data_IF_969539807292
#
_entry.id   IF_969539807292
#
_cell.length_a   1.000
_cell.length_b   1.000
_cell.length_c   1.000
_cell.angle_alpha   90.00
_cell.angle_beta   90.00
_cell.angle_gamma   90.00
#
_symmetry.space_group_name_H-M   'P 1'
#
loop_
_entity.id
_entity.type
_entity.pdbx_description
1 polymer ?
#
# COMPACT_ATOMS: atom_id res chain seq x y z
N UNK A 1 -0.16 -27.67 17.37
CA UNK A 1 0.61 -28.57 16.56
C UNK A 1 0.03 -28.92 15.14
N UNK A 2 -1.10 -29.29 15.19
CA UNK A 2 -1.83 -29.42 13.59
C UNK A 2 -1.50 -28.41 12.25
N UNK A 3 -1.81 -27.49 13.00
CA UNK A 3 -2.10 -25.77 12.11
C UNK A 3 -0.81 -26.08 11.34
N UNK A 4 0.62 -25.82 12.34
CA UNK A 4 1.65 -25.60 12.01
C UNK A 4 2.84 -27.06 10.70
N UNK A 5 1.70 -28.24 11.25
CA UNK A 5 2.30 -29.34 10.07
C UNK A 5 1.47 -29.10 8.64
N UNK A 6 0.11 -28.94 8.85
CA UNK A 6 -0.72 -28.44 7.29
C UNK A 6 -0.14 -26.82 6.93
N UNK A 7 0.62 -26.23 7.70
CA UNK A 7 0.73 -25.13 6.83
C UNK A 7 2.46 -25.68 5.79
N UNK A 8 3.45 -26.70 7.01
CA UNK A 8 4.31 -27.34 6.08
C UNK A 8 4.53 -27.82 5.03
N UNK A 9 3.11 -28.75 5.13
CA UNK A 9 2.65 -29.87 4.17
C UNK A 9 2.23 -28.53 2.78
N UNK A 10 1.37 -27.48 2.99
CA UNK A 10 1.02 -26.31 2.11
C UNK A 10 2.22 -25.74 1.36
N UNK A 11 3.25 -25.32 1.78
CA UNK A 11 4.34 -24.91 1.73
C UNK A 11 5.03 -26.32 0.47
N UNK A 12 5.09 -26.91 0.79
CA UNK A 12 6.24 -28.07 0.37
C UNK A 12 5.40 -28.42 -0.82
N UNK A 13 4.14 -28.33 -0.69
CA UNK A 13 3.14 -28.13 -2.39
C UNK A 13 3.36 -27.67 -2.97
N UNK A 14 3.42 -26.36 -2.57
CA UNK A 14 2.99 -24.97 -3.31
C UNK A 14 4.77 -24.29 -3.54
N UNK A 15 5.98 -25.14 -3.53
CA UNK A 15 7.07 -24.87 -4.09
C UNK A 15 7.75 -24.06 -4.93
N UNK A 16 8.02 -22.57 -4.63
CA UNK A 16 8.00 -21.61 -5.70
C UNK A 16 6.81 -20.53 -5.62
N UNK A 17 5.55 -20.74 -5.24
CA UNK A 17 4.34 -20.03 -5.73
C UNK A 17 4.52 -19.55 -4.35
N UNK A 18 3.47 -17.95 -4.40
CA UNK A 18 3.60 -17.09 -3.58
C UNK A 18 2.40 -17.60 -2.57
N UNK A 19 2.66 -17.33 -1.16
CA UNK A 19 1.69 -17.80 -0.67
C UNK A 19 1.03 -16.47 0.04
N UNK A 20 1.44 -15.32 -0.39
CA UNK A 20 1.23 -14.05 -0.09
C UNK A 20 0.77 -12.76 -0.85
N UNK A 21 0.25 -11.75 -0.58
CA UNK A 21 -0.15 -10.59 -1.77
C UNK A 21 1.22 -10.21 -2.92
N UNK A 22 1.55 -10.66 -3.74
CA UNK A 22 2.75 -10.17 -4.59
C UNK A 22 2.71 -8.73 -4.83
N UNK A 23 4.24 -8.06 -4.07
CA UNK A 23 4.48 -6.76 -4.18
C UNK A 23 4.90 -6.13 -5.85
N UNK A 24 4.63 -6.75 -7.15
CA UNK A 24 5.20 -6.35 -8.09
C UNK A 24 6.30 -6.58 -8.40
N UNK A 25 7.29 -6.27 -7.40
CA UNK A 25 8.58 -7.05 -7.48
C UNK A 25 8.97 -8.41 -7.61
N UNK A 26 9.60 -9.02 -8.93
CA UNK A 26 9.76 -10.46 -8.98
C UNK A 26 10.66 -11.30 -8.04
N UNK A 27 11.97 -10.36 -7.68
CA UNK A 27 13.17 -10.65 -7.42
C UNK A 27 12.73 -10.87 -5.37
N UNK A 28 11.72 -9.64 -5.00
CA UNK A 28 11.74 -9.82 -3.83
C UNK A 28 10.47 -10.34 -3.72
N UNK A 29 9.72 -10.91 -4.19
CA UNK A 29 8.70 -11.99 -3.89
C UNK A 29 9.04 -13.03 -4.05
N UNK A 30 10.29 -13.60 -4.78
CA UNK A 30 11.03 -14.74 -4.24
C UNK A 30 11.43 -14.62 -3.10
N UNK A 31 11.86 -13.73 -2.44
CA UNK A 31 12.33 -13.78 -1.02
C UNK A 31 11.69 -13.83 0.07
N UNK A 32 10.21 -13.49 -0.17
CA UNK A 32 9.21 -13.11 0.72
C UNK A 32 8.23 -14.25 0.26
N UNK A 33 8.01 -14.34 -0.48
CA UNK A 33 6.55 -15.37 -0.58
C UNK A 33 5.49 -14.61 -1.23
N UNK A 34 5.70 -13.21 -1.15
CA UNK A 34 4.81 -12.18 -1.08
C UNK A 34 4.76 -11.54 0.40
N UNK A 35 3.36 -10.54 0.70
CA UNK A 35 3.22 -9.88 1.75
C UNK A 35 2.39 -10.79 2.44
N UNK A 36 2.74 -11.74 3.63
CA UNK A 36 1.80 -12.01 3.94
C UNK A 36 0.93 -11.50 4.92
N UNK A 37 -0.28 -12.42 5.21
CA UNK A 37 -1.17 -11.50 5.81
C UNK A 37 -1.09 -11.29 7.51
N UNK A 38 -1.39 -10.53 7.90
CA UNK A 38 -0.87 -10.00 9.32
C UNK A 38 0.24 -9.54 9.23
N UNK A 39 0.75 -9.28 8.57
CA UNK A 39 2.20 -8.84 8.86
C UNK A 39 2.29 -7.42 8.40
N UNK A 40 3.31 -7.08 9.39
CA UNK A 40 4.28 -5.40 9.30
C UNK A 40 5.21 -5.53 8.44
N UNK A 41 5.35 -4.74 7.24
CA UNK A 41 6.27 -4.56 6.49
C UNK A 41 6.87 -3.01 6.65
N UNK A 42 8.01 -2.80 7.62
CA UNK A 42 8.37 -1.34 7.39
C UNK A 42 9.69 -1.64 5.88
N UNK A 43 9.46 -0.48 5.38
CA UNK A 43 10.37 -0.52 3.97
C UNK A 43 10.80 1.12 4.10
N UNK A 44 11.90 0.99 4.81
CA UNK A 44 13.70 2.15 4.72
C UNK A 44 13.37 2.55 3.18
N UNK A 45 13.64 3.57 3.32
CA UNK A 45 14.01 4.00 1.75
C UNK A 45 14.40 5.29 2.10
N UNK A 46 15.66 5.57 0.85
CA UNK A 46 16.22 7.40 1.18
C UNK A 46 15.10 8.23 0.94
N UNK A 47 14.88 9.55 1.73
CA UNK A 47 14.39 10.45 0.84
C UNK A 47 14.52 11.25 -0.12
N UNK A 48 14.15 10.35 -1.05
CA UNK A 48 13.91 10.42 -2.50
C UNK A 48 12.96 10.38 -3.17
N UNK A 49 12.83 10.35 -4.48
CA UNK A 49 11.83 10.05 -5.27
C UNK A 49 11.68 8.67 -5.68
N UNK A 50 12.45 8.18 -5.58
CA UNK A 50 12.34 6.14 -5.65
C UNK A 50 11.22 5.77 -4.61
N UNK A 51 11.24 6.17 -3.17
CA UNK A 51 10.14 5.72 -2.60
C UNK A 51 8.94 5.98 -3.10
N UNK A 52 8.25 6.91 -3.37
CA UNK A 52 6.75 7.25 -3.74
C UNK A 52 7.02 6.68 -5.11
N UNK A 53 7.88 6.16 -5.86
CA UNK A 53 7.70 5.42 -6.93
C UNK A 53 7.29 3.92 -7.09
N UNK A 54 8.35 3.19 -5.24
CA UNK A 54 8.07 2.16 -5.37
C UNK A 54 6.78 2.07 -4.70
N UNK A 55 6.34 2.54 -3.86
CA UNK A 55 5.13 2.87 -2.98
C UNK A 55 3.90 2.65 -4.20
N UNK A 56 4.24 3.70 -5.22
CA UNK A 56 2.70 3.47 -6.21
C UNK A 56 3.16 2.33 -6.99
N UNK A 57 3.97 2.06 -7.42
CA UNK A 57 4.15 0.80 -7.83
C UNK A 57 3.18 -0.49 -7.23
N UNK A 58 3.70 -0.83 -6.24
CA UNK A 58 3.30 -1.56 -5.46
C UNK A 58 1.48 -1.64 -5.26
N UNK A 59 0.90 -0.29 -4.77
CA UNK A 59 -0.40 -0.69 -5.37
C UNK A 59 -1.14 -0.93 -6.30
N UNK A 60 -0.51 0.12 -7.45
CA UNK A 60 -1.06 -0.37 -8.68
C UNK A 60 -0.60 -2.13 -9.20
N UNK A 61 0.48 -2.68 -8.35
CA UNK A 61 0.02 -3.83 -9.06
C UNK A 61 -0.29 -4.53 -8.13
N UNK A 62 -1.33 -4.70 -6.44
CA UNK A 62 -2.14 -5.37 -5.55
C UNK A 62 -3.38 -4.71 -6.63
N UNK A 63 -3.68 -3.54 -6.78
CA UNK A 63 -4.98 -3.02 -7.48
C UNK A 63 -5.81 -3.75 -8.72
N UNK A 64 -4.28 -3.82 -9.60
CA UNK A 64 -4.34 -4.84 -11.05
C UNK A 64 -4.58 -5.75 -11.13
N UNK A 65 -4.56 -6.36 -9.66
CA UNK A 65 -4.30 -8.34 -9.66
C UNK A 65 -5.91 -8.30 -8.92
N UNK A 66 -6.49 -7.14 -8.85
CA UNK A 66 -7.93 -7.71 -8.18
C UNK A 66 -8.38 -7.55 -6.41
N UNK A 67 -7.17 -6.61 -5.77
CA UNK A 67 -6.77 -6.40 -4.59
C UNK A 67 -7.41 -5.35 -3.92
N UNK A 68 -8.28 -5.30 -2.77
CA UNK A 68 -8.76 -3.78 -2.35
C UNK A 68 -7.36 -3.61 -1.38
N UNK A 69 -7.18 -2.41 -1.72
CA UNK A 69 -5.69 -1.52 -1.05
C UNK A 69 -6.24 -0.52 -0.57
N UNK A 70 -6.08 0.08 0.36
CA UNK A 70 -6.13 1.46 1.38
C UNK A 70 -5.20 2.10 1.47
N UNK A 71 -5.10 3.00 0.76
CA UNK A 71 -3.53 3.93 0.97
C UNK A 71 -3.67 5.11 2.50
N UNK A 72 -2.73 5.34 3.21
CA UNK A 72 -2.63 6.02 4.12
C UNK A 72 -2.00 6.91 3.42
N UNK A 73 -1.71 8.50 2.80
CA UNK A 73 -0.94 8.95 2.22
C UNK A 73 -1.00 10.78 2.71
N UNK A 74 -0.18 10.53 4.18
CA UNK A 74 0.04 11.58 4.61
C UNK A 74 1.40 12.69 3.95
N UNK A 75 1.80 12.64 3.41
CA UNK A 75 3.12 13.56 2.51
C UNK A 75 1.90 14.19 1.03
N UNK A 76 1.00 13.14 0.42
CA UNK A 76 0.75 13.25 -1.10
C UNK A 76 -0.38 13.45 -0.76
N UNK A 77 -0.98 14.72 -1.60
CA UNK A 77 -2.61 14.72 -1.74
C UNK A 77 -2.65 12.90 -2.70
N UNK A 78 -4.17 13.06 -2.52
CA UNK A 78 -4.63 11.62 -3.15
C UNK A 78 -4.46 11.81 -4.88
N UNK A 79 -4.78 13.18 -5.36
CA UNK A 79 -4.73 13.51 -6.87
C UNK A 79 -3.70 13.25 -7.08
N UNK A 80 -2.01 13.86 -6.80
CA UNK A 80 -0.64 13.41 -6.92
C UNK A 80 -0.77 11.49 -7.03
N UNK A 81 -1.17 10.76 -6.10
CA UNK A 81 -0.90 9.36 -6.34
C UNK A 81 -1.98 9.23 -7.55
N UNK A 82 -3.14 9.37 -7.92
CA UNK A 82 -3.47 9.19 -8.66
C UNK A 82 -2.53 9.37 -10.01
N UNK A 83 -2.51 10.61 -10.13
CA UNK A 83 -1.85 11.17 -11.68
C UNK A 83 -0.83 9.79 -11.86
N UNK A 84 -0.31 9.97 -10.65
CA UNK A 84 1.35 8.85 -10.75
C UNK A 84 0.65 7.25 -11.45
N UNK A 85 -0.06 7.02 -10.76
CA UNK A 85 -1.02 5.92 -11.54
C UNK A 85 -1.42 5.87 -12.77
N UNK A 86 -2.35 6.85 -13.19
CA UNK A 86 -3.08 6.73 -14.31
C UNK A 86 -1.16 7.18 -15.48
N UNK A 87 -0.27 8.16 -15.27
CA UNK A 87 1.16 8.11 -15.74
C UNK A 87 1.58 6.77 -16.21
N UNK A 88 1.57 5.71 -15.34
CA UNK A 88 2.43 4.51 -15.55
C UNK A 88 1.40 3.26 -16.24
N UNK A 89 -0.09 3.42 -15.82
CA UNK A 89 -0.85 2.69 -16.56
C UNK A 89 -0.74 2.91 -18.18
N UNK A 90 -1.05 4.47 -18.26
CA UNK A 90 -0.78 4.97 -19.71
C UNK A 90 0.27 5.12 -20.59
N UNK A 91 1.41 5.03 -19.96
CA UNK A 91 2.74 5.30 -20.50
C UNK A 91 3.06 6.20 -21.27
N UNK A 92 2.25 7.45 -19.97
CA UNK A 92 2.36 9.02 -20.56
C UNK A 92 3.45 9.34 -19.79
N UNK A 93 3.95 10.08 -20.40
CA UNK A 93 5.47 11.42 -19.57
C UNK A 93 4.55 11.98 -18.19
N UNK A 94 4.96 11.95 -16.63
CA UNK A 94 4.54 12.73 -15.77
C UNK A 94 4.61 14.04 -16.05
N UNK A 95 5.06 14.62 -16.90
CA UNK A 95 5.84 15.97 -16.82
C UNK A 95 4.45 16.32 -18.21
N UNK A 96 4.45 16.10 -18.48
CA UNK A 96 3.30 16.10 -20.05
C UNK A 96 2.12 15.96 -19.33
N UNK A 97 1.62 15.02 -18.67
CA UNK A 97 0.91 14.92 -17.52
C UNK A 97 0.08 15.82 -16.76
N UNK A 98 1.36 16.43 -15.77
CA UNK A 98 1.27 17.65 -15.00
C UNK A 98 0.78 18.77 -15.93
N UNK A 99 1.42 19.00 -16.53
CA UNK A 99 1.11 20.40 -17.53
C UNK A 99 0.02 20.52 -18.71
N UNK A 100 -0.16 18.87 -18.81
CA UNK A 100 -1.64 19.28 -19.86
C UNK A 100 -1.45 19.19 -21.29
N UNK A 101 -0.03 18.89 -21.60
CA UNK A 101 0.74 18.82 -22.69
C UNK A 101 0.50 17.39 -23.80
N UNK A 102 -0.45 17.21 -23.47
CA UNK A 102 -0.69 15.82 -24.02
C UNK A 102 -1.12 15.69 -25.28
N UNK A 103 -0.37 14.97 -26.35
CA UNK A 103 -0.62 14.22 -27.71
C UNK A 103 -1.82 13.39 -27.97
N UNK A 104 -2.41 13.86 -29.00
CA UNK A 104 -3.82 12.84 -29.30
C UNK A 104 -3.66 11.43 -28.97
N UNK A 105 -2.19 10.88 -28.71
CA UNK A 105 -2.06 9.67 -28.66
C UNK A 105 -2.13 8.96 -26.84
N UNK A 106 -1.70 10.49 -26.47
CA UNK A 106 -1.30 10.44 -24.86
C UNK A 106 -3.00 10.31 -24.35
N UNK A 107 -4.05 10.98 -24.44
CA UNK A 107 -5.52 11.01 -24.42
C UNK A 107 -5.95 10.11 -24.81
N UNK A 108 -5.47 9.17 -25.69
CA UNK A 108 -6.43 7.85 -25.70
C UNK A 108 -5.64 6.73 -24.94
N UNK A 109 -5.02 6.49 -24.02
CA UNK A 109 -3.83 5.74 -23.19
C UNK A 109 -4.27 6.11 -21.95
N UNK A 110 -4.62 7.69 -22.00
CA UNK A 110 -5.35 8.25 -20.38
C UNK A 110 -6.62 7.89 -20.28
N UNK A 111 -7.30 7.86 -21.52
CA UNK A 111 -9.07 7.25 -21.26
C UNK A 111 -8.49 5.61 -21.25
N UNK A 112 -7.86 5.67 -21.36
CA UNK A 112 -7.91 3.55 -21.20
C UNK A 112 -7.25 3.45 -19.61
N UNK A 113 -6.29 4.44 -19.37
CA UNK A 113 -5.80 3.81 -17.95
C UNK A 113 -7.24 4.05 -16.92
N UNK A 114 -8.20 5.27 -17.46
CA UNK A 114 -8.61 6.55 -16.54
C UNK A 114 -9.74 4.64 -16.57
N UNK A 115 -10.28 4.31 -17.39
CA UNK A 115 -11.49 3.25 -17.36
C UNK A 115 -10.76 1.77 -17.02
N UNK A 116 -9.21 1.71 -17.15
CA UNK A 116 -8.63 0.77 -16.44
C UNK A 116 -9.02 0.62 -14.41
N UNK A 117 -8.88 2.06 -14.17
CA UNK A 117 -8.78 2.32 -12.72
C UNK A 117 -10.00 2.40 -12.14
N UNK A 118 -10.99 2.93 -12.73
CA UNK A 118 -12.30 3.51 -12.01
C UNK A 118 -12.65 1.87 -11.75
N UNK A 119 -13.13 0.67 -11.76
CA UNK A 119 -13.70 0.01 -11.24
C UNK A 119 -12.74 -0.96 -9.99
N UNK A 120 -11.64 -0.60 -10.24
CA UNK A 120 -11.05 -0.95 -9.00
C UNK A 120 -11.07 -0.78 -7.64
N UNK A 121 -10.24 -2.02 -6.86
CA UNK A 121 -10.68 -1.21 -5.04
C UNK A 121 -9.57 -0.64 -4.86
N UNK A 122 -9.06 0.90 -5.16
CA UNK A 122 -8.68 1.54 -4.54
C UNK A 122 -9.25 2.77 -3.46
N UNK A 123 -8.55 2.49 -2.26
CA UNK A 123 -9.06 3.61 -1.12
C UNK A 123 -7.58 4.63 -0.67
N UNK A 124 -7.76 6.14 -0.75
CA UNK A 124 -6.87 6.81 -0.50
C UNK A 124 -7.13 7.66 0.36
N UNK A 125 -6.88 7.42 1.57
CA UNK A 125 -7.30 8.93 2.81
C UNK A 125 -5.48 9.83 2.75
N UNK A 126 -5.73 10.96 2.55
CA UNK A 126 -4.35 11.90 2.63
C UNK A 126 -4.60 12.63 3.72
N UNK A 127 -5.67 12.49 4.50
CA UNK A 127 -5.61 13.39 5.89
C UNK A 127 -3.86 12.89 6.74
N UNK A 128 -3.53 14.00 6.84
CA UNK A 128 -2.12 14.13 7.45
C UNK A 128 -2.02 14.32 8.86
N UNK A 129 -1.04 13.99 9.59
CA UNK A 129 -1.22 13.74 11.10
C UNK A 129 -1.81 12.46 11.95
N UNK A 130 -2.30 11.80 11.07
CA UNK A 130 -2.91 10.80 11.72
C UNK A 130 -2.70 9.77 12.96
N UNK A 131 -3.41 9.53 14.27
CA UNK A 131 -2.89 8.86 14.94
C UNK A 131 -3.54 7.72 14.67
N UNK A 132 -2.59 6.21 15.81
CA UNK A 132 -3.08 5.12 15.04
C UNK A 132 -4.73 4.76 15.32
N UNK A 133 -4.95 5.31 16.59
CA UNK A 133 -6.80 4.69 16.44
C UNK A 133 -7.59 5.53 15.55
N UNK A 134 -7.11 6.45 14.72
CA UNK A 134 -7.79 7.41 13.58
C UNK A 134 -7.48 6.41 12.86
N UNK A 135 -6.14 5.82 12.18
CA UNK A 135 -6.08 4.97 11.19
C UNK A 135 -6.52 3.88 11.55
N UNK A 136 -6.96 3.07 12.25
CA UNK A 136 -7.41 1.67 12.75
C UNK A 136 -9.13 2.32 12.36
N UNK A 137 -9.83 3.04 13.09
CA UNK A 137 -10.96 3.48 12.91
C UNK A 137 -11.25 3.97 10.88
N UNK A 138 -10.49 4.50 10.56
CA UNK A 138 -10.84 4.62 9.24
C UNK A 138 -10.85 3.38 7.93
N UNK A 139 -9.65 2.48 9.15
CA UNK A 139 -9.59 0.84 8.10
C UNK A 139 -10.41 0.24 8.30
N UNK A 140 -11.08 0.42 9.49
CA UNK A 140 -12.25 -0.58 9.94
C UNK A 140 -13.75 -0.52 8.71
N UNK A 141 -13.99 1.13 8.70
CA UNK A 141 -14.78 1.68 7.56
C UNK A 141 -14.83 1.04 6.26
N UNK A 142 -13.70 1.54 6.09
CA UNK A 142 -13.20 1.08 4.69
C UNK A 142 -13.45 -0.50 4.34
N UNK A 143 -13.07 -1.28 5.38
CA UNK A 143 -12.96 -2.82 5.02
C UNK A 143 -14.72 -3.42 5.18
N UNK A 144 -15.34 -2.59 5.75
CA UNK A 144 -16.72 -3.03 5.84
C UNK A 144 -17.16 -2.52 4.54
N UNK A 145 -16.88 -0.94 4.02
CA UNK A 145 -17.44 -1.11 2.81
C UNK A 145 -17.17 -1.69 1.84
N UNK A 146 -15.59 -2.26 1.51
CA UNK A 146 -15.25 -2.83 0.72
C UNK A 146 -15.26 -4.37 0.60
N UNK A 147 -15.83 -4.93 1.53
CA UNK A 147 -15.36 -6.60 2.11
C UNK A 147 -14.27 -7.05 2.29
N UNK A 148 -13.48 -6.62 2.64
CA UNK A 148 -12.11 -6.76 3.50
C UNK A 148 -11.09 -5.85 1.95
N UNK A 149 -10.00 -6.26 3.07
CA UNK A 149 -9.01 -5.49 2.40
C UNK A 149 -7.20 -6.58 2.32
N UNK A 150 -6.91 -6.27 1.17
CA UNK A 150 -5.98 -6.78 1.24
C UNK A 150 -4.44 -6.25 1.16
N UNK A 151 -4.32 -5.19 1.20
CA UNK A 151 -3.18 -4.69 1.94
C UNK A 151 -3.78 -2.77 2.49
N UNK A 152 -3.00 -2.71 2.91
CA UNK A 152 -2.72 -1.05 3.71
C UNK A 152 -1.38 -0.78 3.45
N UNK A 153 -1.44 0.69 3.38
CA UNK A 153 0.16 0.87 2.59
C UNK A 153 -0.06 2.13 3.76
N UNK A 154 1.01 2.60 4.34
CA UNK A 154 0.98 3.82 5.13
C UNK A 154 1.96 5.02 4.69
N UNK A 155 2.70 5.79 3.82
CA UNK A 155 3.49 6.67 3.50
C UNK A 155 3.17 8.48 4.36
N UNK A 156 4.07 8.26 5.10
CA UNK A 156 5.16 7.45 5.98
C UNK A 156 4.89 7.65 7.27
N UNK A 157 5.50 6.52 7.96
CA UNK A 157 5.48 6.32 9.21
C UNK A 157 5.57 7.83 10.18
N UNK A 158 6.45 8.35 10.05
CA UNK A 158 7.31 9.41 10.74
C UNK A 158 5.82 10.36 11.02
N UNK A 159 4.84 10.67 9.99
CA UNK A 159 3.88 11.81 10.23
C UNK A 159 3.01 11.27 10.87
N UNK A 160 2.65 10.08 11.01
CA UNK A 160 1.92 9.68 12.26
C UNK A 160 2.07 10.46 13.78
N UNK A 161 1.14 10.51 14.45
CA UNK A 161 1.03 11.31 15.91
C UNK A 161 0.36 10.04 16.64
N UNK A 162 1.04 10.31 17.97
CA UNK A 162 0.55 9.69 19.04
C UNK A 162 -0.36 10.49 19.78
N UNK A 163 -1.46 9.57 20.57
CA UNK A 163 -2.78 10.54 21.23
C UNK A 163 -1.97 11.28 22.40
N UNK A 164 -0.50 11.00 22.82
CA UNK A 164 -0.09 11.61 24.08
C UNK A 164 1.14 12.35 22.96
N UNK A 165 1.42 13.52 23.98
CA UNK A 165 2.67 13.91 23.21
C UNK A 165 3.78 13.74 24.34
N UNK A 166 4.87 12.86 23.42
CA UNK A 166 5.92 12.05 23.77
C UNK A 166 7.36 12.97 23.42
N UNK A 167 8.13 12.91 24.71
CA UNK A 167 9.21 13.80 24.22
C UNK A 167 9.72 12.91 23.61
N UNK A 168 10.08 11.37 23.20
CA UNK A 168 10.52 10.93 22.68
C UNK A 168 10.34 9.90 21.64
N UNK A 169 10.88 10.72 20.70
CA UNK A 169 10.50 10.51 19.22
C UNK A 169 10.62 8.21 18.76
N UNK A 170 11.36 8.05 19.26
CA UNK A 170 11.42 6.68 19.28
C UNK A 170 10.59 6.23 20.17
N UNK A 171 10.17 6.14 20.64
CA UNK A 171 9.08 5.85 21.66
C UNK A 171 7.37 5.53 20.75
N UNK A 172 8.01 6.95 20.23
CA UNK A 172 6.47 7.15 19.59
C UNK A 172 6.12 6.29 18.42
N UNK A 173 7.28 6.37 17.66
CA UNK A 173 7.55 5.01 16.99
C UNK A 173 7.66 3.75 17.03
N UNK A 174 8.01 3.37 18.03
CA UNK A 174 7.53 1.98 18.64
C UNK A 174 6.29 1.89 19.10
N UNK A 175 5.69 2.64 19.49
CA UNK A 175 4.38 2.73 20.00
C UNK A 175 2.97 2.27 18.50
N UNK A 176 3.66 3.70 17.09
CA UNK A 176 3.09 3.65 15.96
C UNK A 176 3.12 2.26 15.63
N UNK A 177 4.28 1.70 15.42
CA UNK A 177 4.77 -0.12 14.93
C UNK A 177 3.90 -0.89 15.37
N UNK A 178 3.64 -0.72 16.68
CA UNK A 178 3.09 -1.49 17.67
C UNK A 178 1.15 -1.82 16.96
N UNK A 179 0.92 -0.77 17.32
CA UNK A 179 -0.35 -0.49 16.63
C UNK A 179 -0.64 -0.73 15.26
N UNK A 180 0.08 -0.66 14.44
CA UNK A 180 0.46 -0.64 12.50
C UNK A 180 0.48 -2.39 12.48
N UNK A 181 1.15 -3.15 13.65
CA UNK A 181 1.12 -4.70 13.68
C UNK A 181 -0.26 -5.37 14.17
N UNK A 182 -0.76 -4.60 15.25
CA UNK A 182 -2.49 -5.08 15.33
C UNK A 182 -3.26 -4.47 14.39
N UNK A 183 -3.09 -3.49 14.13
CA UNK A 183 -4.35 -3.62 12.71
C UNK A 183 -4.02 -4.53 11.47
N UNK A 184 -2.42 -4.88 10.98
CA UNK A 184 -2.55 -5.89 9.96
C UNK A 184 -2.77 -7.31 10.77
N UNK A 185 -2.85 -7.71 11.93
CA UNK A 185 -4.26 -8.56 12.32
C UNK A 185 -5.47 -8.84 12.65
N UNK A 186 -5.89 -7.83 13.02
CA UNK A 186 -7.05 -7.13 12.89
C UNK A 186 -7.84 -7.64 11.17
N UNK A 187 -7.70 -6.27 10.25
CA UNK A 187 -7.69 -6.89 8.89
C UNK A 187 -7.05 -8.45 8.22
N UNK A 188 -6.50 -8.51 8.86
CA UNK A 188 -5.89 -9.88 8.09
C UNK A 188 -5.04 -9.96 6.41
N UNK A 189 -4.67 -8.40 6.40
CA UNK A 189 -3.83 -8.50 5.64
C UNK A 189 -2.71 -7.85 6.04
N UNK A 190 -1.54 -8.02 4.99
CA UNK A 190 -0.20 -6.92 5.08
C UNK A 190 -0.59 -5.80 5.37
N UNK A 191 0.32 -4.76 6.17
CA UNK A 191 0.90 -3.19 6.41
C UNK A 191 1.90 -3.01 6.18
N UNK A 192 1.81 -2.30 4.84
CA UNK A 192 3.50 -1.80 4.80
C UNK A 192 3.21 -0.60 4.94
N UNK A 193 4.80 -0.05 5.82
CA UNK A 193 4.67 1.19 6.30
C UNK A 193 6.07 1.91 5.57
N UNK A 194 6.03 3.05 5.13
CA UNK A 194 7.66 3.22 4.56
C UNK A 194 7.69 4.29 5.77
N UNK A 195 9.06 4.61 5.50
CA UNK A 195 10.03 5.12 6.34
C UNK A 195 11.07 6.16 5.76
#
# INVERSE_FOLDING_TARGET
>A
RTKAVEKVEFLRQTKGALTGQASGFADLDRMTTGWQKSDLVIVAARPSMGKTAFAVNMVEHAVMTGGSVLVFSMEMPSEQIVMRMLSSLGRIDQTRMRTGDLKDEDWTRFASAVSQLKDQKLYIDDTAALTPGEVRSRARRVARESGGLDMIMVDYLQLMRTAKDSENRATEISEISRSLKALAKEMKCPVIALS
#
